data_IF_438999994036
#
_entry.id   IF_438999994036
#
_cell.length_a   1.000
_cell.length_b   1.000
_cell.length_c   1.000
_cell.angle_alpha   90.00
_cell.angle_beta   90.00
_cell.angle_gamma   90.00
#
_symmetry.space_group_name_H-M   'P 1'
#
loop_
_entity.id
_entity.type
_entity.pdbx_description
1 polymer ?
#
# COMPACT_ATOMS: atom_id res chain seq x y z
N UNK A 1 -47.57 -43.40 34.10
CA UNK A 1 -49.36 -43.13 34.42
C UNK A 1 -49.35 -41.80 34.76
N UNK A 2 -50.90 -41.92 34.03
CA UNK A 2 -51.97 -40.59 33.83
C UNK A 2 -51.35 -39.48 33.73
N UNK A 3 -51.94 -38.88 32.45
CA UNK A 3 -53.20 -38.04 32.07
C UNK A 3 -53.53 -36.93 32.40
N UNK A 4 -53.74 -35.81 31.76
CA UNK A 4 -54.35 -35.01 31.07
C UNK A 4 -55.28 -34.15 32.13
N UNK A 5 -55.28 -32.69 31.90
CA UNK A 5 -57.05 -31.89 31.38
C UNK A 5 -56.56 -30.73 30.92
N UNK A 6 -57.01 -30.60 29.80
CA UNK A 6 -57.45 -29.02 29.41
C UNK A 6 -58.00 -28.35 30.16
N UNK A 7 -57.82 -27.19 30.25
CA UNK A 7 -58.92 -25.67 30.37
C UNK A 7 -58.81 -24.36 29.48
N UNK A 8 -60.11 -24.39 28.22
CA UNK A 8 -59.95 -23.62 27.46
C UNK A 8 -60.76 -22.32 28.20
N UNK A 9 -60.52 -20.80 28.01
CA UNK A 9 -61.68 -19.82 28.94
C UNK A 9 -60.87 -18.99 28.04
N UNK A 10 -62.01 -18.80 27.15
CA UNK A 10 -62.48 -17.50 25.96
C UNK A 10 -62.79 -16.31 27.04
N UNK A 11 -62.56 -15.13 26.92
CA UNK A 11 -63.80 -13.87 26.98
C UNK A 11 -62.69 -12.68 26.26
N UNK A 12 -63.06 -12.30 24.56
CA UNK A 12 -63.63 -11.06 24.34
C UNK A 12 -63.50 -9.54 24.94
N UNK A 13 -62.68 -8.90 24.32
CA UNK A 13 -63.55 -7.62 24.17
C UNK A 13 -63.16 -6.66 24.65
N UNK A 14 -62.53 -5.44 24.04
CA UNK A 14 -63.17 -4.24 23.70
C UNK A 14 -61.49 -3.60 24.06
N UNK A 15 -60.99 -2.57 22.96
CA UNK A 15 -60.93 -1.43 22.04
C UNK A 15 -60.18 -0.36 22.64
N UNK A 16 -59.03 -0.33 22.25
CA UNK A 16 -58.64 1.07 22.06
C UNK A 16 -57.31 1.36 20.85
N UNK A 17 -57.94 2.21 20.08
CA UNK A 17 -57.31 2.22 18.92
C UNK A 17 -56.29 3.64 19.19
N UNK A 18 -54.95 3.01 19.71
CA UNK A 18 -54.46 4.13 19.69
C UNK A 18 -53.28 3.72 18.60
N UNK A 19 -53.38 4.67 17.65
CA UNK A 19 -52.57 5.05 16.11
C UNK A 19 -51.27 4.90 16.97
N UNK A 20 -50.67 3.99 16.80
CA UNK A 20 -48.96 4.80 16.81
C UNK A 20 -48.76 4.92 14.57
N UNK A 21 -47.96 6.25 15.07
CA UNK A 21 -47.76 6.69 13.46
C UNK A 21 -46.26 5.67 14.04
N UNK A 22 -45.69 4.86 13.75
CA UNK A 22 -44.79 4.58 13.58
C UNK A 22 -44.06 5.03 12.64
N UNK A 23 -43.26 5.47 13.17
CA UNK A 23 -42.06 5.84 12.01
C UNK A 23 -41.32 4.71 11.80
N UNK A 24 -41.56 4.31 10.62
CA UNK A 24 -40.55 3.43 10.10
C UNK A 24 -39.37 4.12 9.62
N UNK A 25 -38.65 3.51 10.82
CA UNK A 25 -36.85 3.73 10.17
C UNK A 25 -36.47 3.03 9.31
N UNK A 26 -36.58 3.80 8.01
CA UNK A 26 -35.83 2.65 7.05
C UNK A 26 -34.62 2.46 8.04
N UNK A 27 -34.30 0.86 7.90
CA UNK A 27 -33.22 0.99 7.85
C UNK A 27 -32.63 0.62 6.55
N UNK A 28 -31.55 1.42 6.26
CA UNK A 28 -31.02 1.56 4.88
C UNK A 28 -30.25 -0.41 5.89
N UNK A 29 -30.67 -1.23 4.81
CA UNK A 29 -30.27 -2.95 4.84
C UNK A 29 -28.98 -2.48 4.09
N UNK A 30 -27.88 -2.74 5.00
CA UNK A 30 -26.64 -2.41 4.06
C UNK A 30 -25.94 -3.57 3.51
N UNK A 31 -25.89 -3.34 1.77
CA UNK A 31 -26.23 -3.88 0.99
C UNK A 31 -24.59 -4.59 1.09
N UNK A 32 -24.80 -6.45 0.56
CA UNK A 32 -23.86 -7.36 0.93
C UNK A 32 -22.52 -6.40 0.04
N UNK A 33 -21.14 -6.40 0.50
CA UNK A 33 -20.51 -5.96 -0.43
C UNK A 33 -19.96 -6.98 -1.58
N UNK A 34 -19.67 -6.41 -2.54
CA UNK A 34 -19.26 -7.30 -3.90
C UNK A 34 -17.84 -7.03 -3.64
N UNK A 35 -17.03 -8.23 -3.81
CA UNK A 35 -15.49 -7.86 -4.42
C UNK A 35 -15.20 -9.02 -5.07
N UNK A 36 -13.77 -8.67 -5.84
CA UNK A 36 -12.94 -9.44 -7.01
C UNK A 36 -11.83 -9.56 -5.92
N UNK A 37 -11.06 -10.89 -6.36
CA UNK A 37 -9.46 -10.86 -6.32
C UNK A 37 -8.64 -10.88 -7.64
N UNK A 38 -7.62 -10.11 -7.38
CA UNK A 38 -6.78 -10.28 -8.35
C UNK A 38 -5.36 -11.16 -8.34
N UNK A 39 -4.43 -11.42 -9.05
CA UNK A 39 -3.35 -12.20 -8.86
C UNK A 39 -1.84 -12.12 -9.62
N UNK A 40 -2.06 -10.66 -10.41
CA UNK A 40 -1.50 -9.92 -11.81
C UNK A 40 -0.82 -9.00 -11.65
N UNK A 41 -0.79 -8.27 -10.76
CA UNK A 41 -0.17 -7.00 -10.40
C UNK A 41 0.55 -6.69 -9.34
N UNK A 42 1.98 -6.43 -9.18
CA UNK A 42 3.05 -6.26 -8.20
C UNK A 42 3.60 -7.38 -7.72
N UNK A 43 3.28 -8.40 -8.31
CA UNK A 43 3.82 -10.03 -7.56
C UNK A 43 2.66 -9.97 -6.24
N UNK A 44 1.67 -9.67 -6.31
CA UNK A 44 0.85 -9.74 -4.73
C UNK A 44 -0.66 -10.24 -5.17
N UNK A 45 -1.12 -10.48 -4.07
CA UNK A 45 -2.60 -11.09 -4.28
C UNK A 45 -3.15 -9.01 -4.14
N UNK A 46 -4.60 -9.12 -4.47
CA UNK A 46 -4.73 -7.95 -4.89
C UNK A 46 -6.41 -7.69 -4.59
N UNK A 47 -7.36 -6.81 -4.00
CA UNK A 47 -8.64 -7.06 -4.15
C UNK A 47 -9.57 -5.40 -4.48
N UNK A 48 -10.50 -6.06 -4.70
CA UNK A 48 -11.43 -4.57 -5.04
C UNK A 48 -12.67 -5.00 -4.58
N UNK A 49 -13.20 -4.22 -3.74
CA UNK A 49 -14.23 -4.30 -2.50
C UNK A 49 -15.48 -3.25 -3.21
N UNK A 50 -16.49 -3.41 -3.38
CA UNK A 50 -17.81 -2.17 -3.23
C UNK A 50 -18.53 -2.28 -2.10
N UNK A 51 -19.08 -1.57 -1.10
CA UNK A 51 -20.20 -1.60 -0.33
C UNK A 51 -21.06 -0.48 -0.51
N UNK A 52 -20.86 -0.02 -1.78
CA UNK A 52 -21.87 1.14 -2.42
C UNK A 52 -23.72 0.41 -3.15
N UNK A 53 -23.51 -0.71 -2.95
CA UNK A 53 -25.04 -1.26 -3.15
C UNK A 53 -24.88 -1.23 -4.67
N UNK A 54 -23.62 -1.06 -5.23
CA UNK A 54 -24.05 -1.05 -6.82
C UNK A 54 -24.88 -2.38 -7.09
N UNK A 55 -25.32 -2.47 -8.45
CA UNK A 55 -25.66 -3.63 -9.30
C UNK A 55 -24.03 -3.88 -10.06
N UNK A 56 -24.54 -5.54 -10.02
CA UNK A 56 -23.08 -6.16 -10.37
C UNK A 56 -22.95 -6.02 -11.41
N UNK A 57 -23.41 -5.28 -13.05
CA UNK A 57 -23.16 -4.49 -14.03
C UNK A 57 -21.90 -3.78 -14.04
N UNK A 58 -22.43 -2.44 -12.79
CA UNK A 58 -21.44 -1.02 -12.42
C UNK A 58 -20.29 -1.81 -11.78
N UNK A 59 -20.70 -3.20 -10.77
CA UNK A 59 -19.21 -3.48 -9.97
C UNK A 59 -18.05 -3.62 -11.22
N UNK A 60 -18.69 -4.96 -12.41
CA UNK A 60 -17.76 -5.27 -13.14
C UNK A 60 -17.26 -4.38 -14.35
N UNK A 61 -17.92 -3.23 -14.30
CA UNK A 61 -17.55 -2.22 -15.36
C UNK A 61 -16.59 -1.66 -14.94
N UNK A 62 -16.38 -0.66 -13.39
CA UNK A 62 -15.35 -0.05 -12.32
C UNK A 62 -14.11 -1.21 -12.23
N UNK A 63 -14.74 -2.22 -12.00
CA UNK A 63 -13.68 -3.22 -11.49
C UNK A 63 -13.05 -3.50 -13.14
N UNK A 64 -13.15 -3.36 -14.48
CA UNK A 64 -12.43 -3.71 -15.77
C UNK A 64 -11.56 -2.35 -15.66
N UNK A 65 -11.97 -1.69 -15.49
CA UNK A 65 -11.68 0.08 -15.39
C UNK A 65 -10.25 -0.29 -14.43
N UNK A 66 -10.04 -0.48 -13.28
CA UNK A 66 -9.48 -0.68 -12.30
C UNK A 66 -8.58 -1.26 -12.73
N UNK A 67 -8.88 -2.44 -13.54
CA UNK A 67 -7.76 -3.59 -13.62
C UNK A 67 -7.03 -2.95 -15.31
N UNK A 68 -7.76 -2.51 -16.00
CA UNK A 68 -6.73 -2.02 -17.21
C UNK A 68 -5.86 -0.78 -16.57
N UNK A 69 -6.00 0.27 -15.53
CA UNK A 69 -4.97 0.50 -14.90
C UNK A 69 -3.64 1.05 -14.43
N UNK A 70 -4.32 -0.70 -13.43
CA UNK A 70 -3.27 -1.07 -12.70
C UNK A 70 -2.30 -2.21 -13.54
N UNK A 71 -3.02 -2.95 -14.51
CA UNK A 71 -2.23 -3.98 -15.39
C UNK A 71 -1.30 -2.93 -16.25
N UNK A 72 -1.71 -1.65 -16.63
CA UNK A 72 -0.79 -0.46 -17.72
C UNK A 72 0.67 0.12 -16.42
N UNK A 73 0.05 0.74 -15.04
CA UNK A 73 1.12 0.26 -14.25
C UNK A 73 2.61 -0.59 -14.15
N UNK A 74 1.34 -1.73 -13.66
CA UNK A 74 2.48 -3.20 -13.65
C UNK A 74 3.48 -2.93 -14.66
N UNK A 75 2.91 -3.00 -16.32
CA UNK A 75 4.12 -3.12 -17.02
C UNK A 75 4.75 -1.95 -17.46
N UNK A 76 4.66 -0.34 -17.05
CA UNK A 76 5.04 0.45 -16.70
C UNK A 76 6.31 0.13 -15.30
N UNK A 77 6.16 -0.32 -14.39
CA UNK A 77 6.89 -0.06 -13.52
C UNK A 77 7.72 -1.56 -12.82
N UNK A 78 7.65 -2.48 -14.22
CA UNK A 78 7.98 -3.87 -13.80
C UNK A 78 9.63 -3.49 -14.05
N UNK A 79 10.57 -4.28 -12.88
CA UNK A 79 12.28 -4.26 -13.28
C UNK A 79 12.95 -5.42 -13.79
N UNK A 80 11.64 -6.64 -13.93
CA UNK A 80 11.92 -7.52 -14.54
C UNK A 80 11.52 -8.46 -15.63
N UNK A 81 10.54 -7.83 -16.42
CA UNK A 81 10.51 -7.81 -17.72
C UNK A 81 10.14 -6.62 -18.80
N UNK A 82 10.35 -7.28 -20.15
CA UNK A 82 10.20 -6.28 -20.68
C UNK A 82 8.91 -6.94 -21.58
N UNK A 83 8.21 -5.61 -21.73
CA UNK A 83 6.81 -5.87 -22.78
C UNK A 83 6.96 -5.69 -24.08
N UNK A 84 6.33 -6.23 -25.34
CA UNK A 84 6.63 -5.71 -26.54
C UNK A 84 6.02 -4.33 -26.62
N UNK A 85 6.46 -3.24 -27.34
CA UNK A 85 6.10 -2.23 -27.31
C UNK A 85 5.77 -1.12 -26.44
N UNK A 86 6.65 -1.47 -25.38
CA UNK A 86 6.56 -1.12 -24.24
C UNK A 86 7.99 -0.55 -23.63
N UNK A 87 8.43 0.61 -23.17
CA UNK A 87 9.43 1.23 -22.88
C UNK A 87 9.07 0.97 -21.46
N UNK A 88 9.13 0.20 -20.39
CA UNK A 88 9.28 0.15 -19.16
C UNK A 88 10.71 0.23 -18.22
N UNK A 89 10.52 0.67 -17.23
CA UNK A 89 11.97 0.59 -15.90
C UNK A 89 12.43 -0.69 -16.18
N UNK A 90 12.26 -1.95 -16.81
CA UNK A 90 13.37 -2.87 -16.76
C UNK A 90 14.02 -2.51 -18.24
N UNK A 91 13.33 -1.76 -19.34
CA UNK A 91 13.71 -1.37 -20.56
C UNK A 91 15.01 -0.24 -19.93
N UNK A 92 14.21 0.61 -19.48
CA UNK A 92 15.49 2.14 -18.58
C UNK A 92 16.77 1.31 -18.17
N UNK A 93 16.49 0.26 -16.94
CA UNK A 93 17.49 0.11 -16.40
C UNK A 93 18.70 -0.69 -17.09
N UNK A 94 17.86 -1.74 -17.96
CA UNK A 94 19.01 -2.29 -19.08
C UNK A 94 20.23 -1.59 -20.05
N UNK A 95 19.39 -0.03 -20.16
CA UNK A 95 20.00 0.61 -21.05
C UNK A 95 20.66 2.29 -20.33
N UNK A 96 20.91 1.80 -19.32
CA UNK A 96 21.48 2.82 -18.36
C UNK A 96 22.86 2.67 -18.83
N UNK A 97 23.34 4.42 -18.41
CA UNK A 97 24.43 4.87 -19.71
C UNK A 97 24.50 5.08 -21.00
N UNK A 98 23.59 4.81 -21.22
CA UNK A 98 23.20 4.71 -23.23
C UNK A 98 22.13 6.24 -23.45
N UNK A 99 22.34 6.31 -24.48
CA UNK A 99 21.29 7.58 -24.78
C UNK A 99 19.68 7.53 -24.34
N UNK A 100 19.45 8.77 -24.42
CA UNK A 100 18.09 8.96 -24.08
C UNK A 100 16.71 8.45 -24.20
N UNK A 101 15.82 7.33 -23.71
CA UNK A 101 15.05 6.57 -24.54
C UNK A 101 13.51 7.11 -23.96
N UNK A 102 12.78 7.34 -25.46
CA UNK A 102 11.38 7.65 -25.36
C UNK A 102 10.67 6.57 -24.09
N UNK A 103 9.76 7.65 -23.63
CA UNK A 103 9.08 6.23 -23.10
C UNK A 103 7.71 6.76 -22.54
N UNK A 104 6.49 6.04 -22.07
CA UNK A 104 5.26 6.59 -21.96
C UNK A 104 4.83 7.79 -21.06
N UNK A 105 4.05 8.67 -21.27
CA UNK A 105 4.13 9.85 -20.57
C UNK A 105 3.63 9.86 -18.85
N UNK A 106 3.06 8.91 -18.82
CA UNK A 106 2.52 8.40 -17.65
C UNK A 106 3.58 8.00 -16.77
N UNK A 107 4.98 7.33 -17.02
CA UNK A 107 6.20 7.06 -16.67
C UNK A 107 6.68 8.42 -16.48
N UNK A 108 6.84 9.28 -17.28
CA UNK A 108 7.21 10.61 -16.95
C UNK A 108 6.95 11.18 -15.67
N UNK A 109 5.68 11.05 -15.46
CA UNK A 109 4.74 11.66 -14.51
C UNK A 109 4.94 10.86 -13.15
N UNK A 110 4.70 10.02 -13.24
CA UNK A 110 6.00 8.80 -11.93
C UNK A 110 6.90 9.15 -11.50
N UNK A 111 8.05 9.51 -12.48
CA UNK A 111 9.35 9.77 -12.28
C UNK A 111 9.59 11.07 -11.72
N UNK A 112 8.40 11.91 -12.20
CA UNK A 112 8.60 13.67 -11.48
C UNK A 112 7.65 13.62 -9.97
N UNK A 113 7.01 12.50 -9.45
CA UNK A 113 6.19 12.20 -8.55
C UNK A 113 7.46 11.60 -7.77
N UNK A 114 8.57 10.59 -7.93
CA UNK A 114 9.43 10.35 -7.33
C UNK A 114 10.09 11.00 -6.81
N UNK A 115 11.30 12.25 -7.82
CA UNK A 115 11.91 13.25 -7.65
C UNK A 115 11.38 14.24 -6.89
N UNK A 116 10.08 14.53 -6.72
CA UNK A 116 9.51 15.19 -5.95
C UNK A 116 9.56 14.62 -4.37
N UNK A 117 9.28 13.55 -4.51
CA UNK A 117 8.76 12.88 -3.28
C UNK A 117 10.43 12.78 -2.63
N UNK A 118 11.73 12.64 -3.30
CA UNK A 118 13.13 12.42 -2.85
C UNK A 118 13.42 13.79 -2.41
N UNK A 119 13.22 14.74 -3.26
CA UNK A 119 13.50 16.23 -2.86
C UNK A 119 13.04 16.63 -1.15
N UNK A 120 11.26 16.34 -0.77
CA UNK A 120 10.85 16.54 0.10
C UNK A 120 11.03 15.31 1.06
N UNK A 121 11.69 14.69 1.15
CA UNK A 121 11.80 13.51 1.84
C UNK A 121 13.47 13.26 2.25
N UNK A 122 14.43 14.56 1.84
CA UNK A 122 15.83 14.88 1.95
C UNK A 122 16.89 13.76 1.77
N UNK A 123 16.10 12.63 0.49
CA UNK A 123 16.66 11.78 -0.16
C UNK A 123 16.21 10.64 0.99
N UNK A 124 15.89 9.89 1.41
CA UNK A 124 15.03 9.16 2.60
C UNK A 124 14.30 8.12 1.40
N UNK A 125 13.37 9.04 0.67
CA UNK A 125 12.86 8.17 -0.15
C UNK A 125 13.43 8.19 -1.80
N UNK A 126 13.62 6.89 -2.35
CA UNK A 126 14.83 7.04 -3.47
C UNK A 126 14.81 6.11 -4.17
N UNK A 127 14.35 6.32 -5.29
CA UNK A 127 14.15 5.11 -6.63
C UNK A 127 15.26 4.58 -7.33
N UNK A 128 16.41 5.70 -7.26
CA UNK A 128 17.95 5.29 -7.67
C UNK A 128 18.41 4.02 -6.68
N UNK A 129 18.12 3.47 -5.03
CA UNK A 129 18.34 2.76 -4.46
C UNK A 129 18.91 1.24 -5.65
N UNK A 130 18.14 1.31 -6.63
CA UNK A 130 18.06 -0.13 -7.36
C UNK A 130 19.41 -0.91 -7.36
N UNK A 131 20.50 -0.21 -7.50
CA UNK A 131 21.47 -0.65 -7.82
C UNK A 131 21.99 -1.59 -6.35
N UNK A 132 21.71 -1.10 -5.47
CA UNK A 132 22.32 -1.58 -3.87
C UNK A 132 20.94 -2.89 -3.93
N UNK A 133 19.79 -2.43 -4.10
CA UNK A 133 18.12 -3.07 -3.69
C UNK A 133 18.53 -4.64 -4.40
N UNK A 134 18.59 -4.46 -5.83
CA UNK A 134 19.54 -5.93 -6.69
C UNK A 134 20.30 -6.46 -5.73
N UNK A 135 21.46 -6.06 -5.19
CA UNK A 135 21.85 -6.93 -4.54
C UNK A 135 21.17 -7.68 -3.24
N UNK A 136 20.67 -7.20 -2.63
CA UNK A 136 19.44 -7.81 -1.77
C UNK A 136 18.44 -8.85 -2.44
N UNK A 137 18.03 -8.46 -3.17
CA UNK A 137 17.23 -8.92 -4.19
C UNK A 137 17.61 -10.41 -4.48
N UNK A 138 19.09 -10.24 -5.39
CA UNK A 138 19.40 -11.93 -5.51
C UNK A 138 20.02 -12.94 -4.25
N UNK A 139 20.48 -12.31 -3.42
CA UNK A 139 20.48 -13.04 -2.20
C UNK A 139 19.41 -13.54 -1.66
N UNK A 140 17.93 -12.87 -1.80
CA UNK A 140 16.90 -13.53 -1.09
C UNK A 140 16.61 -14.42 -1.77
N UNK A 141 16.19 -14.25 -3.00
CA UNK A 141 16.09 -14.81 -4.10
C UNK A 141 16.59 -16.59 -4.12
N UNK A 142 18.36 -16.66 -3.79
CA UNK A 142 18.90 -17.42 -3.89
C UNK A 142 18.56 -18.53 -2.47
N UNK A 143 18.41 -17.41 -1.78
CA UNK A 143 18.18 -17.94 -0.15
C UNK A 143 16.58 -19.02 -0.09
N UNK A 144 15.46 -18.20 -0.81
CA UNK A 144 14.36 -18.84 -0.57
C UNK A 144 14.29 -20.17 -1.63
N UNK A 145 15.00 -19.95 -2.50
CA UNK A 145 15.22 -21.14 -3.63
C UNK A 145 15.95 -22.19 -2.86
N UNK A 146 17.09 -21.86 -2.53
CA UNK A 146 17.65 -23.51 -1.40
C UNK A 146 18.31 -22.51 -0.60
N UNK A 147 17.69 -22.65 0.86
CA UNK A 147 18.32 -22.19 1.90
C UNK A 147 19.53 -22.54 2.73
N UNK A 148 20.22 -23.56 1.93
CA UNK A 148 21.49 -24.17 2.60
C UNK A 148 22.22 -23.10 2.16
N UNK A 149 22.21 -22.40 0.95
CA UNK A 149 23.30 -21.71 0.56
C UNK A 149 23.20 -20.03 0.76
N UNK A 150 21.81 -19.94 1.59
CA UNK A 150 22.23 -18.54 1.91
C UNK A 150 22.38 -17.84 2.57
N UNK A 151 23.19 -16.58 1.67
CA UNK A 151 23.96 -15.85 2.92
C UNK A 151 23.90 -13.94 2.75
N UNK A 152 25.06 -13.26 3.17
CA UNK A 152 24.49 -12.24 3.43
C UNK A 152 25.66 -11.66 2.06
N UNK A 153 25.45 -9.95 1.44
CA UNK A 153 25.66 -9.42 0.51
C UNK A 153 27.18 -8.90 1.67
N UNK A 154 28.28 -9.10 0.83
CA UNK A 154 29.49 -8.45 0.99
C UNK A 154 29.11 -6.66 1.36
N UNK A 155 30.14 -6.26 2.58
CA UNK A 155 29.86 -5.03 2.73
C UNK A 155 30.46 -4.08 1.78
N UNK A 156 31.49 -4.51 1.10
CA UNK A 156 32.27 -3.90 -0.33
C UNK A 156 31.60 -3.95 -1.33
N UNK A 157 30.75 -5.05 -1.81
CA UNK A 157 29.72 -4.88 -3.08
C UNK A 157 28.48 -4.07 -2.87
N UNK A 158 28.35 -3.52 -1.24
CA UNK A 158 27.06 -2.88 -1.16
C UNK A 158 27.54 -1.42 -0.95
N UNK A 159 28.84 -1.08 -1.28
CA UNK A 159 29.36 0.60 -0.64
C UNK A 159 29.49 0.48 -2.23
N UNK A 160 30.02 -0.53 -3.14
CA UNK A 160 30.22 0.08 -4.59
C UNK A 160 28.83 0.20 -4.88
N UNK A 161 28.35 -0.31 -5.01
CA UNK A 161 26.71 -0.17 -5.39
C UNK A 161 26.09 0.81 -5.25
N UNK A 162 26.02 1.80 -3.79
CA UNK A 162 26.04 3.18 -3.36
C UNK A 162 26.83 4.12 -4.13
N UNK A 163 27.67 3.92 -5.06
CA UNK A 163 28.40 5.19 -5.32
C UNK A 163 27.12 5.16 -6.95
N UNK A 164 26.31 4.94 -7.10
CA UNK A 164 25.40 4.42 -8.21
C UNK A 164 23.86 4.70 -7.83
N UNK A 165 23.65 5.74 -7.19
CA UNK A 165 21.99 5.86 -5.91
C UNK A 165 22.37 7.38 -6.15
N UNK A 166 22.89 8.49 -6.76
CA UNK A 166 22.30 9.60 -6.45
C UNK A 166 21.60 9.89 -7.56
N UNK A 167 19.92 10.64 -7.27
CA UNK A 167 18.89 10.60 -7.72
C UNK A 167 19.71 12.09 -9.21
N UNK A 168 20.62 12.58 -8.97
CA UNK A 168 21.08 13.36 -10.36
C UNK A 168 21.67 12.33 -11.52
N UNK A 169 21.93 11.36 -11.62
CA UNK A 169 21.75 10.19 -12.34
C UNK A 169 20.69 9.70 -13.42
N UNK A 170 19.54 10.74 -12.91
CA UNK A 170 18.76 10.45 -13.97
C UNK A 170 18.36 11.45 -14.26
N UNK A 171 18.16 11.94 -16.00
CA UNK A 171 17.45 12.70 -16.53
C UNK A 171 16.31 12.50 -17.12
N UNK A 172 15.41 13.30 -17.07
CA UNK A 172 13.69 13.41 -17.67
C UNK A 172 14.06 14.44 -18.16
N UNK A 173 13.24 14.23 -19.57
CA UNK A 173 12.55 15.36 -20.41
C UNK A 173 11.39 15.33 -20.96
N UNK A 174 10.96 16.26 -20.09
CA UNK A 174 9.08 15.77 -20.21
C UNK A 174 8.88 16.58 -22.03
N UNK A 175 9.69 17.46 -22.81
CA UNK A 175 9.30 18.26 -23.95
C UNK A 175 9.65 16.83 -24.87
N UNK A 176 10.66 16.58 -24.71
CA UNK A 176 11.38 15.35 -25.93
C UNK A 176 10.56 13.62 -25.79
N UNK A 177 10.15 13.56 -24.11
CA UNK A 177 9.10 12.56 -23.79
C UNK A 177 10.33 11.01 -23.38
N UNK A 178 11.35 11.75 -22.62
CA UNK A 178 12.48 10.67 -22.89
C UNK A 178 13.15 10.60 -21.21
N UNK A 179 13.62 9.59 -20.84
CA UNK A 179 14.47 9.07 -19.79
C UNK A 179 15.43 8.63 -20.26
N UNK A 180 16.38 8.99 -19.37
CA UNK A 180 18.29 8.45 -19.27
C UNK A 180 18.37 8.10 -17.79
N UNK A 181 19.18 7.10 -17.47
CA UNK A 181 20.45 7.06 -16.87
C UNK A 181 21.81 7.26 -17.12
N UNK A 182 22.41 8.07 -17.00
CA UNK A 182 23.57 8.93 -17.36
C UNK A 182 24.75 7.73 -16.78
N UNK A 183 25.01 6.86 -15.76
CA UNK A 183 25.69 5.99 -14.99
C UNK A 183 25.54 4.75 -15.43
N UNK A 184 25.98 3.74 -16.28
CA UNK A 184 25.66 2.26 -16.64
C UNK A 184 25.30 1.32 -15.41
N UNK A 185 25.58 1.83 -14.46
CA UNK A 185 25.59 1.23 -13.08
C UNK A 185 24.50 1.17 -11.99
N UNK A 186 23.42 2.79 -12.29
CA UNK A 186 22.42 3.07 -11.71
C UNK A 186 21.57 1.62 -12.16
N UNK A 187 20.66 1.92 -11.19
CA UNK A 187 19.40 1.14 -11.87
C UNK A 187 17.89 1.85 -11.01
N UNK A 188 16.79 2.09 -11.15
CA UNK A 188 15.40 2.02 -10.87
C UNK A 188 15.12 1.00 -10.07
N UNK A 189 14.59 1.29 -8.83
CA UNK A 189 13.54 0.41 -8.33
C UNK A 189 12.14 0.93 -7.69
N UNK A 190 11.26 0.73 -7.68
CA UNK A 190 9.80 1.35 -7.63
C UNK A 190 9.43 0.98 -6.42
N UNK A 191 9.95 -0.34 -6.05
CA UNK A 191 9.58 -0.87 -4.57
C UNK A 191 8.96 -0.34 -3.62
N UNK A 192 9.50 0.84 -3.05
CA UNK A 192 8.55 1.81 -2.26
C UNK A 192 7.60 2.94 -2.85
N UNK A 193 7.02 2.66 -3.44
CA UNK A 193 6.32 3.67 -4.10
C UNK A 193 5.74 3.12 -5.58
N UNK A 194 5.81 2.50 -6.26
CA UNK A 194 5.19 2.24 -7.05
C UNK A 194 3.40 1.48 -7.09
N UNK A 195 3.04 0.50 -5.89
CA UNK A 195 1.79 0.28 -5.64
C UNK A 195 0.58 1.44 -4.92
N UNK A 196 1.46 2.35 -4.50
CA UNK A 196 0.58 3.20 -3.67
C UNK A 196 0.38 4.40 -4.69
N UNK A 197 1.33 4.51 -5.58
CA UNK A 197 1.14 5.38 -7.21
C UNK A 197 -0.28 4.96 -8.01
N UNK A 198 0.16 3.73 -8.22
CA UNK A 198 -0.80 2.55 -9.09
C UNK A 198 -2.36 2.78 -8.60
N UNK A 199 -2.42 2.98 -7.18
CA UNK A 199 -3.53 2.68 -6.15
C UNK A 199 -4.15 3.69 -6.52
N UNK A 200 -3.69 4.96 -6.31
CA UNK A 200 -3.95 6.23 -6.38
C UNK A 200 -4.43 6.56 -8.03
N UNK A 201 -3.57 5.90 -8.52
CA UNK A 201 -4.32 6.70 -10.11
C UNK A 201 -5.88 5.75 -10.38
N UNK A 202 -5.90 4.19 -9.96
CA UNK A 202 -7.21 3.75 -9.82
C UNK A 202 -8.55 3.91 -9.29
N UNK A 203 -7.76 5.13 -7.47
CA UNK A 203 -8.58 5.78 -7.33
C UNK A 203 -9.57 6.85 -8.02
N UNK A 204 -8.56 7.74 -8.26
CA UNK A 204 -8.98 8.91 -9.16
C UNK A 204 -10.01 8.65 -10.13
N UNK A 205 -9.63 7.48 -10.77
CA UNK A 205 -10.73 7.27 -11.76
C UNK A 205 -12.05 6.61 -11.32
N UNK A 206 -11.70 6.09 -10.03
CA UNK A 206 -13.52 5.82 -9.52
C UNK A 206 -14.00 7.12 -8.98
N UNK A 207 -13.43 7.77 -8.33
CA UNK A 207 -13.75 9.58 -8.29
C UNK A 207 -14.14 9.95 -9.77
N UNK A 208 -13.44 10.03 -10.24
CA UNK A 208 -14.04 10.20 -11.80
C UNK A 208 -15.34 10.01 -12.17
N UNK A 209 -15.41 8.67 -11.94
CA UNK A 209 -16.52 7.75 -12.70
C UNK A 209 -17.84 7.92 -11.57
N UNK A 210 -17.24 8.80 -10.29
CA UNK A 210 -18.65 9.44 -9.60
C UNK A 210 -18.98 7.94 -8.03
N UNK A 211 -18.31 6.92 -8.20
CA UNK A 211 -18.03 5.94 -7.45
C UNK A 211 -17.62 6.39 -6.02
N UNK A 212 -18.42 6.11 -5.08
CA UNK A 212 -17.85 5.90 -3.44
C UNK A 212 -18.35 4.75 -2.96
N UNK A 213 -17.74 4.39 -1.62
CA UNK A 213 -17.57 3.31 -1.17
C UNK A 213 -16.79 1.77 -1.48
N UNK A 214 -16.10 2.11 -1.79
CA UNK A 214 -15.10 1.57 -2.71
C UNK A 214 -13.75 0.94 -2.01
N UNK A 215 -13.31 0.18 -1.29
CA UNK A 215 -12.49 -0.28 -1.19
C UNK A 215 -11.17 -1.13 -2.20
N UNK A 216 -9.90 -0.19 -2.24
CA UNK A 216 -9.02 -1.10 -2.84
C UNK A 216 -7.57 -1.21 -1.81
N UNK A 217 -7.82 -2.85 -2.26
CA UNK A 217 -6.38 -3.28 -1.06
C UNK A 217 -5.20 -4.11 -2.36
N UNK A 218 -4.23 -2.93 -2.64
CA UNK A 218 -3.13 -3.73 -3.93
C UNK A 218 -2.10 -4.47 -2.72
N UNK A 219 -1.89 -5.35 -2.72
CA UNK A 219 -0.48 -6.21 -1.62
C UNK A 219 -0.40 -5.59 -0.32
N UNK A 220 -1.60 -4.95 0.40
CA UNK A 220 -1.88 -3.97 1.55
C UNK A 220 -1.70 -2.80 1.08
N UNK A 221 -1.13 -1.71 0.33
CA UNK A 221 -1.86 -0.85 0.21
C UNK A 221 -3.46 -0.76 0.04
N UNK A 222 -3.95 -0.20 0.75
CA UNK A 222 -5.02 -0.30 1.29
C UNK A 222 -5.41 1.23 0.61
N UNK A 223 -7.03 1.81 -0.37
CA UNK A 223 -7.29 2.92 -0.21
C UNK A 223 -8.73 2.72 -0.13
N UNK A 224 -9.66 3.59 0.91
CA UNK A 224 -10.52 3.72 0.47
C UNK A 224 -11.48 5.11 0.10
N UNK A 225 -12.44 4.70 -1.21
CA UNK A 225 -13.31 5.87 -1.89
C UNK A 225 -14.59 6.06 -1.52
N UNK A 226 -14.17 7.63 -0.68
CA UNK A 226 -15.80 7.64 0.22
C UNK A 226 -16.35 7.23 1.35
N UNK A 227 -17.40 6.99 1.72
CA UNK A 227 -17.85 6.31 2.72
C UNK A 227 -18.68 5.20 2.51
N UNK A 228 -19.48 4.33 3.51
CA UNK A 228 -20.61 3.26 3.44
C UNK A 228 -21.52 4.18 3.05
N UNK A 229 -22.61 3.76 2.71
CA UNK A 229 -23.92 4.33 2.56
C UNK A 229 -24.33 4.67 3.48
N UNK A 230 -24.45 4.13 4.59
CA UNK A 230 -24.93 4.99 6.10
C UNK A 230 -23.94 5.78 6.77
N UNK A 231 -23.05 6.33 5.86
CA UNK A 231 -21.80 7.24 6.37
C UNK A 231 -20.50 6.82 7.63
N UNK A 232 -20.93 5.61 7.65
CA UNK A 232 -19.68 5.16 8.67
C UNK A 232 -18.40 4.77 7.84
N UNK A 233 -17.15 4.60 8.52
CA UNK A 233 -15.79 4.50 7.93
C UNK A 233 -16.00 3.09 7.90
N UNK A 234 -14.35 2.93 7.96
CA UNK A 234 -13.81 1.02 7.77
C UNK A 234 -13.09 1.12 8.75
N UNK A 235 -13.47 0.01 9.45
CA UNK A 235 -12.82 -0.73 10.73
C UNK A 235 -11.57 -1.51 9.68
N UNK A 236 -10.12 -1.08 10.00
CA UNK A 236 -9.24 -1.15 9.56
C UNK A 236 -7.62 -1.71 9.96
N UNK A 237 -7.83 -3.05 10.12
CA UNK A 237 -6.78 -3.72 11.21
C UNK A 237 -5.30 -3.51 11.01
N UNK A 238 -4.42 -3.01 11.84
CA UNK A 238 -2.91 -3.16 11.67
C UNK A 238 -2.61 -4.43 12.57
N UNK A 239 -1.98 -4.91 11.44
CA UNK A 239 -1.34 -6.28 12.35
C UNK A 239 -0.43 -5.78 13.07
N UNK A 240 -0.09 -7.23 14.09
CA UNK A 240 0.62 -6.99 15.29
C UNK A 240 1.74 -8.26 14.34
N UNK A 241 3.32 -7.16 14.66
CA UNK A 241 4.25 -7.93 14.07
C UNK A 241 4.60 -8.90 14.62
N UNK A 242 4.72 -9.41 16.04
CA UNK A 242 4.83 -10.54 16.77
C UNK A 242 4.62 -11.49 16.33
N UNK A 243 2.71 -11.54 15.80
CA UNK A 243 1.76 -12.15 15.44
C UNK A 243 0.54 -12.18 14.46
N UNK A 244 1.45 -11.75 12.99
CA UNK A 244 0.61 -11.17 11.79
C UNK A 244 -0.76 -12.06 11.13
N UNK A 245 -0.57 -13.22 11.47
CA UNK A 245 -1.68 -14.18 11.16
C UNK A 245 -3.12 -14.05 12.33
N UNK A 246 -2.69 -13.93 13.58
CA UNK A 246 -3.74 -14.01 14.68
C UNK A 246 -4.38 -13.29 15.75
N UNK A 247 -3.03 -11.59 15.38
CA UNK A 247 -3.66 -10.58 16.28
C UNK A 247 -3.17 -9.17 15.59
N UNK A 248 -3.89 -8.08 16.08
CA UNK A 248 -4.06 -6.97 15.19
C UNK A 248 -3.56 -6.26 16.66
N UNK A 249 -2.66 -5.06 16.55
CA UNK A 249 -1.98 -4.02 17.26
C UNK A 249 -2.84 -2.61 17.48
N UNK A 250 -3.35 -2.50 16.49
CA UNK A 250 -4.98 -1.44 16.29
C UNK A 250 -5.73 -1.95 15.92
N UNK A 251 -6.55 -0.95 15.51
CA UNK A 251 -7.79 -1.05 14.77
C UNK A 251 -8.37 0.86 14.41
N UNK A 252 -8.40 0.74 13.18
CA UNK A 252 -8.47 2.03 12.48
C UNK A 252 -9.92 2.20 12.11
N UNK A 253 -10.26 3.23 12.55
CA UNK A 253 -11.66 3.91 11.52
C UNK A 253 -11.40 4.76 11.12
N UNK A 254 -11.36 4.74 9.50
CA UNK A 254 -11.28 5.55 8.37
C UNK A 254 -11.94 5.60 7.60
N UNK A 255 -12.14 6.92 6.37
CA UNK A 255 -12.99 6.84 5.51
C UNK A 255 -12.25 7.77 4.58
N UNK A 256 -12.46 7.90 3.15
CA UNK A 256 -12.18 8.41 1.98
C UNK A 256 -10.50 8.84 2.36
N UNK A 257 -9.85 7.63 2.42
CA UNK A 257 -8.19 8.05 2.93
C UNK A 257 -7.43 6.63 2.61
N UNK A 258 -6.31 6.78 2.29
CA UNK A 258 -5.10 5.75 2.28
C UNK A 258 -4.36 5.31 3.80
N UNK A 259 -4.31 3.52 3.74
CA UNK A 259 -3.74 3.03 4.99
C UNK A 259 -2.79 2.39 4.22
N UNK A 260 -1.37 2.71 4.81
CA UNK A 260 -0.43 1.59 4.08
C UNK A 260 0.65 1.39 5.05
N UNK A 261 0.90 0.21 5.46
CA UNK A 261 1.91 -0.79 6.46
C UNK A 261 3.03 -1.33 5.66
N UNK A 262 4.18 -0.77 6.33
CA UNK A 262 5.59 -1.50 6.27
C UNK A 262 5.82 -2.58 7.02
N UNK A 263 6.54 -3.70 6.48
CA UNK A 263 6.88 -4.03 8.14
C UNK A 263 7.96 -4.93 7.94
N UNK A 264 8.96 -5.60 9.16
CA UNK A 264 9.93 -6.45 8.56
C UNK A 264 9.31 -7.84 8.59
N UNK A 265 8.36 -8.12 8.72
CA UNK A 265 7.73 -9.58 8.62
C UNK A 265 7.27 -10.00 7.27
N UNK A 266 7.06 -9.58 6.28
CA UNK A 266 6.20 -9.57 5.18
C UNK A 266 7.54 -9.65 4.18
N UNK A 267 8.36 -9.38 3.68
CA UNK A 267 9.53 -10.07 2.75
C UNK A 267 11.03 -10.07 3.17
N UNK A 268 10.67 -11.41 3.83
CA UNK A 268 12.53 -11.68 4.38
C UNK A 268 12.93 -13.04 4.31
N UNK A 269 14.19 -13.06 4.23
CA UNK A 269 15.18 -14.34 4.14
C UNK A 269 15.72 -14.53 5.52
N UNK A 270 16.77 -15.54 6.05
CA UNK A 270 17.27 -16.00 7.18
C UNK A 270 18.55 -16.52 6.89
N UNK A 271 18.94 -16.20 7.78
CA UNK A 271 20.59 -16.60 7.40
C UNK A 271 20.95 -16.56 9.13
N UNK A 272 22.05 -17.51 9.35
CA UNK A 272 22.58 -18.33 10.91
C UNK A 272 21.04 -18.17 11.69
N UNK A 273 19.97 -18.31 11.56
CA UNK A 273 18.63 -17.84 12.40
C UNK A 273 18.03 -17.17 12.37
N UNK A 274 18.65 -15.72 11.97
CA UNK A 274 18.71 -14.06 12.23
C UNK A 274 17.91 -13.86 10.42
N UNK A 275 16.37 -12.57 10.88
CA UNK A 275 15.78 -12.38 9.50
C UNK A 275 16.30 -11.16 9.08
N UNK A 276 16.51 -10.97 7.75
CA UNK A 276 16.81 -9.73 6.57
C UNK A 276 15.63 -9.27 6.13
N UNK A 277 14.86 -8.58 6.10
CA UNK A 277 13.85 -8.36 5.10
C UNK A 277 13.85 -7.18 4.78
N UNK A 278 13.19 -6.76 3.35
CA UNK A 278 13.26 -5.92 2.35
C UNK A 278 13.70 -4.84 2.36
N UNK A 279 13.04 -3.84 3.60
CA UNK A 279 13.34 -2.63 3.81
C UNK A 279 14.87 -1.98 3.84
N UNK A 280 15.93 -1.63 2.99
CA UNK A 280 16.98 -1.30 3.12
C UNK A 280 16.90 0.41 3.57
N UNK A 281 17.79 0.44 4.40
CA UNK A 281 17.97 2.06 4.53
C UNK A 281 19.02 2.43 3.87
N UNK A 282 19.37 3.53 3.00
CA UNK A 282 20.09 4.18 1.85
C UNK A 282 21.47 4.48 2.86
N UNK A 283 21.71 5.14 3.94
CA UNK A 283 22.52 5.06 5.21
C UNK A 283 23.19 4.14 5.11
N UNK A 284 22.82 2.91 6.01
CA UNK A 284 23.54 1.95 6.32
C UNK A 284 23.75 0.91 5.06
N UNK A 285 23.02 0.83 3.91
CA UNK A 285 23.03 -0.10 2.70
C UNK A 285 22.23 -1.54 3.58
N UNK A 286 21.99 -1.69 4.75
CA UNK A 286 21.39 -3.05 5.15
C UNK A 286 20.00 -2.90 5.43
N UNK A 287 18.82 -3.81 5.89
CA UNK A 287 17.87 -3.93 6.56
C UNK A 287 17.56 -2.46 7.70
N UNK A 288 16.88 -2.04 7.70
CA UNK A 288 16.51 -0.83 8.91
C UNK A 288 16.00 -1.74 9.99
N UNK A 289 16.62 -1.30 11.15
CA UNK A 289 16.44 -1.84 12.32
C UNK A 289 16.02 -1.65 13.40
N UNK A 290 14.48 -0.10 12.95
CA UNK A 290 14.51 0.62 13.41
C UNK A 290 12.97 0.29 14.58
N UNK A 291 12.12 -0.02 13.53
CA UNK A 291 10.90 -0.37 13.71
C UNK A 291 10.29 -1.53 13.38
N UNK A 292 9.11 -2.66 14.11
CA UNK A 292 8.73 -3.42 13.48
C UNK A 292 8.21 -3.58 12.53
N UNK A 293 6.90 -2.56 12.68
CA UNK A 293 6.07 -1.85 11.54
C UNK A 293 5.83 -0.43 11.76
N UNK A 294 5.38 0.36 10.29
CA UNK A 294 5.00 1.32 10.10
C UNK A 294 3.35 1.81 9.66
N UNK A 295 2.77 1.96 10.19
CA UNK A 295 1.31 2.46 9.44
C UNK A 295 1.11 3.80 8.88
N UNK A 296 0.61 3.98 7.75
CA UNK A 296 0.83 5.42 7.40
C UNK A 296 -0.93 6.24 7.28
N UNK A 297 -1.77 6.93 7.03
CA UNK A 297 -3.08 7.24 7.11
C UNK A 297 -2.60 8.58 6.46
N UNK A 298 -3.12 8.32 5.10
CA UNK A 298 -3.03 10.02 4.31
C UNK A 298 -3.97 9.90 3.25
N UNK A 299 -4.80 10.67 2.38
CA UNK A 299 -5.46 10.40 1.40
C UNK A 299 -4.49 10.18 0.36
N UNK A 300 -3.49 10.42 -0.32
CA UNK A 300 -2.82 9.89 -1.33
C UNK A 300 -2.13 8.67 -0.75
N UNK A 301 -2.69 7.84 -1.72
CA UNK A 301 -1.31 6.23 -1.12
C UNK A 301 -0.39 6.35 -1.84
N UNK A 302 -0.07 6.95 -3.10
CA UNK A 302 1.34 7.43 -3.67
C UNK A 302 2.46 7.84 -2.29
N UNK A 303 1.87 8.63 -1.55
CA UNK A 303 2.50 9.72 -0.31
C UNK A 303 2.46 8.19 0.55
N UNK A 304 1.43 7.75 0.60
CA UNK A 304 1.48 7.00 1.84
C UNK A 304 2.46 5.55 1.73
N UNK A 305 2.44 5.35 0.60
CA UNK A 305 3.63 3.83 0.28
C UNK A 305 4.83 4.62 0.69
N UNK A 306 5.11 5.84 0.29
CA UNK A 306 6.86 6.42 0.01
C UNK A 306 7.07 6.85 1.71
N UNK A 307 6.08 7.29 1.96
CA UNK A 307 6.08 7.70 3.90
C UNK A 307 6.64 6.38 4.71
N UNK A 308 5.42 5.04 4.33
CA UNK A 308 5.84 4.41 5.04
C UNK A 308 7.26 3.56 5.10
N UNK A 309 8.06 3.45 4.11
CA UNK A 309 9.44 2.64 3.94
C UNK A 309 10.42 4.26 4.24
N UNK A 310 10.54 5.30 3.93
CA UNK A 310 10.97 6.34 3.90
C UNK A 310 11.19 6.44 5.99
N UNK A 311 9.58 6.97 6.60
CA UNK A 311 10.16 6.47 8.00
C UNK A 311 10.75 5.16 8.63
N UNK A 312 10.22 4.13 7.83
CA UNK A 312 10.90 2.92 8.84
C UNK A 312 12.38 2.97 8.45
N UNK A 313 13.11 4.09 7.56
CA UNK A 313 14.80 3.95 8.22
C UNK A 313 14.95 5.01 8.88
N UNK A 314 13.86 6.04 9.52
CA UNK A 314 14.61 7.04 9.96
C UNK A 314 14.61 6.96 11.52
N UNK A 315 15.00 7.57 12.61
CA UNK A 315 14.70 7.55 14.24
C UNK A 315 12.97 7.74 14.00
N UNK A 316 12.69 8.00 15.29
CA UNK A 316 11.44 8.45 15.72
C UNK A 316 11.46 9.71 15.38
N UNK A 317 11.88 10.67 16.08
CA UNK A 317 12.08 11.92 16.31
C UNK A 317 12.30 12.81 14.46
N UNK A 318 13.16 12.30 14.06
CA UNK A 318 13.13 12.57 12.78
C UNK A 318 12.43 12.04 11.56
N UNK A 319 11.96 11.19 11.55
CA UNK A 319 10.17 10.77 11.26
C UNK A 319 9.33 11.27 11.81
N UNK A 320 9.17 11.96 12.60
CA UNK A 320 7.81 12.50 13.11
C UNK A 320 7.87 13.95 13.19
N UNK A 321 9.25 14.32 12.65
CA UNK A 321 9.48 16.01 12.57
C UNK A 321 9.44 15.94 10.89
N UNK A 322 9.60 14.51 10.03
CA UNK A 322 9.51 14.61 8.29
C UNK A 322 8.19 14.61 8.29
N UNK A 323 7.05 13.57 8.81
CA UNK A 323 5.69 13.35 8.79
C UNK A 323 5.07 14.49 9.16
N UNK A 324 5.47 15.69 10.05
CA UNK A 324 4.89 16.77 9.99
C UNK A 324 4.96 17.81 8.90
N UNK A 325 5.90 17.82 8.59
CA UNK A 325 5.95 18.82 7.17
C UNK A 325 5.21 18.37 6.02
N UNK A 326 4.31 17.33 5.92
CA UNK A 326 3.57 16.69 4.78
C UNK A 326 2.43 17.33 5.54
N UNK A 327 1.26 17.42 6.47
CA UNK A 327 0.45 17.51 6.09
C UNK A 327 -0.77 16.95 5.85
N UNK A 328 -1.99 16.50 7.28
CA UNK A 328 -2.79 15.80 6.82
C UNK A 328 -1.88 13.99 7.00
N UNK A 329 -0.91 13.58 7.34
CA UNK A 329 -0.03 12.66 7.65
C UNK A 329 -0.10 11.99 8.94
N UNK A 330 -0.85 10.78 8.91
CA UNK A 330 -0.85 10.25 10.52
C UNK A 330 -0.16 8.83 10.73
N UNK A 331 1.05 8.72 11.77
CA UNK A 331 1.23 7.70 11.83
C UNK A 331 1.59 6.54 12.61
N UNK A 332 1.57 5.84 12.38
CA UNK A 332 1.45 4.61 13.56
C UNK A 332 3.14 3.70 13.57
N UNK A 333 4.42 3.93 14.46
CA UNK A 333 5.09 3.14 14.41
C UNK A 333 4.82 2.19 15.53
N UNK A 334 5.15 1.07 15.14
CA UNK A 334 5.08 -0.52 16.16
C UNK A 334 6.71 -0.82 16.25
N UNK A 335 7.22 -0.71 18.26
CA UNK A 335 8.99 -1.19 17.74
C UNK A 335 8.60 -2.81 18.26
N UNK A 336 9.86 -3.08 18.62
CA UNK A 336 10.03 -4.21 18.29
C UNK A 336 9.65 -5.40 19.34
N UNK A 337 9.40 -4.26 20.41
CA UNK A 337 8.69 -4.65 21.88
C UNK A 337 7.25 -4.48 21.81
N UNK A 338 6.61 -4.01 21.06
CA UNK A 338 4.88 -4.03 20.44
C UNK A 338 5.04 -2.32 20.94
N UNK A 339 5.64 -1.62 21.71
CA UNK A 339 5.37 -0.75 22.12
C UNK A 339 4.39 0.40 20.98
N UNK A 340 3.22 1.26 21.14
CA UNK A 340 3.01 1.96 20.08
C UNK A 340 3.82 3.53 20.03
N UNK A 341 4.03 3.87 19.01
CA UNK A 341 4.44 5.21 19.27
C UNK A 341 3.29 5.57 17.92
N UNK A 342 2.60 7.10 18.03
CA UNK A 342 1.54 7.91 17.12
C UNK A 342 1.31 9.27 16.99
N UNK A 343 1.18 9.59 16.14
CA UNK A 343 1.04 11.15 16.13
C UNK A 343 -0.26 10.94 16.74
N UNK A 344 -0.86 12.65 16.93
CA UNK A 344 -2.10 12.43 17.64
C UNK A 344 -3.50 12.32 16.85
N UNK A 345 -3.21 12.74 15.54
CA UNK A 345 -4.53 12.81 14.67
C UNK A 345 -4.15 10.83 14.67
N UNK A 346 -3.64 9.97 14.25
CA UNK A 346 -3.81 8.90 14.83
C UNK A 346 -4.58 8.39 15.84
N UNK A 347 -4.05 8.55 16.80
CA UNK A 347 -4.92 8.06 18.21
C UNK A 347 -6.30 8.44 18.18
N UNK A 348 -6.94 9.64 17.18
CA UNK A 348 -8.32 9.83 17.04
C UNK A 348 -8.89 9.07 16.28
N UNK A 349 -8.26 8.43 15.03
CA UNK A 349 -8.30 7.17 14.33
C UNK A 349 -8.69 5.70 14.74
N UNK A 350 -7.90 5.61 16.37
CA UNK A 350 -7.53 4.09 16.29
C UNK A 350 -9.13 3.72 17.75
N UNK A 351 -9.59 2.89 17.21
CA UNK A 351 -10.50 2.37 18.24
C UNK A 351 -10.31 1.45 19.23
N UNK A 352 -11.55 1.42 20.28
CA UNK A 352 -11.03 0.58 21.67
C UNK A 352 -11.48 -1.14 21.09
#
# INVERSE_FOLDING_TARGET
MNWLKKGLFLFCLLGLLASFAGCSQNEVKSAEPIGKAYFNWFDTVSYVYSYAGDPAERFEELSAGISGILTEYHQLFDIYHEYSGINNLCTVNRLAGGEPLPVDPKLIEFLRYAEELHTRTDGEMNILLGSVLKIWHDHRTQAIEDPSVASLPEQEALLKAARHIDFSLLEIDEEKGTVRLTDPNAAIDVGALGKGYATEKATLYLEEQGAAGYVLNIGGNIRIVGHKPDGSGWRTAVKDPEDPEGSYAAILDIADTACVTSGNYERFFAVGGKQYHHIIDPDTLWPAEQFASITIVTRDSGLADALSTALFCMSYEDGLALAQRFGGVEVLWIEHDGTLRYTEGMEALMTN
#
